data_IF_714512467361
#
_entry.id   IF_714512467361
#
_cell.length_a   1.000
_cell.length_b   1.000
_cell.length_c   1.000
_cell.angle_alpha   90.00
_cell.angle_beta   90.00
_cell.angle_gamma   90.00
#
_symmetry.space_group_name_H-M   'P 1'
#
loop_
_entity.id
_entity.type
_entity.pdbx_description
1 polymer ?
#
# COMPACT_ATOMS: atom_id res chain seq x y z
N UNK A 1 -22.68 15.82 -17.96
CA UNK A 1 -20.78 16.86 -17.45
C UNK A 1 -20.45 15.94 -17.30
N UNK A 2 -19.11 15.46 -18.04
CA UNK A 2 -18.05 14.98 -17.17
C UNK A 2 -17.15 15.24 -16.30
N UNK A 3 -17.36 14.65 -15.16
CA UNK A 3 -17.20 14.81 -13.95
C UNK A 3 -15.30 14.60 -14.50
N UNK A 4 -14.40 15.61 -13.97
CA UNK A 4 -12.67 15.41 -14.32
C UNK A 4 -12.32 14.16 -13.21
N UNK A 5 -11.85 13.35 -13.23
CA UNK A 5 -10.51 12.55 -12.38
C UNK A 5 -9.61 13.30 -12.35
N UNK A 6 -9.32 13.59 -11.23
CA UNK A 6 -7.90 14.71 -10.71
C UNK A 6 -7.03 13.76 -9.98
N UNK A 7 -5.41 13.61 -10.65
CA UNK A 7 -4.79 13.20 -9.55
C UNK A 7 -4.70 13.83 -8.02
N UNK A 8 -4.57 13.01 -7.16
CA UNK A 8 -5.39 13.10 -5.58
C UNK A 8 -3.61 12.95 -4.75
N UNK A 9 -3.13 11.85 -4.85
CA UNK A 9 -2.29 10.90 -4.10
C UNK A 9 -1.32 10.18 -4.39
N UNK A 10 0.23 10.29 -4.16
CA UNK A 10 0.69 8.60 -4.37
C UNK A 10 1.35 8.49 -3.39
N UNK A 11 1.19 6.89 -2.87
CA UNK A 11 1.71 6.41 -1.68
C UNK A 11 2.48 5.46 -2.47
N UNK A 12 3.84 5.62 -1.82
CA UNK A 12 5.63 4.80 -2.03
C UNK A 12 5.84 3.58 -0.05
N UNK A 13 6.40 3.02 -0.72
CA UNK A 13 7.19 2.27 0.47
C UNK A 13 8.06 3.06 0.60
N UNK A 14 8.26 3.70 1.60
CA UNK A 14 9.28 4.88 2.12
C UNK A 14 9.48 4.66 3.69
N UNK A 15 10.50 4.12 4.34
CA UNK A 15 11.00 3.99 5.72
C UNK A 15 10.93 4.97 6.61
N UNK A 16 10.99 6.16 5.97
CA UNK A 16 9.67 7.44 6.93
C UNK A 16 8.55 7.77 7.42
N UNK A 17 7.74 7.00 6.73
CA UNK A 17 6.11 6.96 6.13
C UNK A 17 5.52 5.85 6.30
N UNK A 18 5.89 4.86 6.36
CA UNK A 18 5.66 3.01 6.42
C UNK A 18 4.94 2.83 8.32
N UNK A 19 4.02 3.07 8.50
CA UNK A 19 3.45 2.44 9.70
C UNK A 19 3.93 0.66 9.91
N UNK A 20 3.96 -0.24 10.99
CA UNK A 20 4.26 -1.15 11.30
C UNK A 20 3.39 -1.59 12.83
N UNK A 21 2.50 -2.46 12.47
CA UNK A 21 2.24 -3.47 13.75
C UNK A 21 2.17 -4.46 13.85
N UNK A 22 1.67 -5.39 14.66
CA UNK A 22 1.39 -6.60 15.28
C UNK A 22 0.93 -7.57 14.11
N UNK A 23 -0.10 -7.10 13.67
CA UNK A 23 -1.31 -7.44 12.65
C UNK A 23 -1.40 -6.28 11.61
N UNK A 24 -2.06 -6.82 10.66
CA UNK A 24 -2.31 -5.53 9.45
C UNK A 24 -3.78 -4.64 9.79
N UNK A 25 -4.37 -5.16 11.03
CA UNK A 25 -5.13 -4.03 11.41
C UNK A 25 -4.91 -2.95 12.39
N UNK A 26 -3.66 -3.17 13.02
CA UNK A 26 -2.83 -2.34 14.19
C UNK A 26 -2.15 -1.82 13.06
N UNK A 27 -1.60 -2.07 12.00
CA UNK A 27 -0.43 -0.89 11.53
C UNK A 27 -1.57 -0.40 10.60
N UNK A 28 -2.56 -0.44 10.41
CA UNK A 28 -3.15 0.14 9.59
C UNK A 28 -4.20 1.50 9.71
N UNK A 29 -4.35 1.35 11.04
CA UNK A 29 -4.80 1.96 12.57
C UNK A 29 -3.51 2.85 12.84
N UNK A 30 -2.42 2.65 12.91
CA UNK A 30 -0.64 3.36 13.09
C UNK A 30 -0.83 4.63 12.20
N UNK A 31 -1.21 3.62 10.66
CA UNK A 31 -0.57 4.83 9.49
C UNK A 31 -1.83 5.88 9.30
N UNK A 32 -3.24 5.27 9.56
CA UNK A 32 -4.41 6.13 9.61
C UNK A 32 -3.99 7.72 10.83
N UNK A 33 -2.89 7.13 12.26
CA UNK A 33 -3.20 8.17 13.05
C UNK A 33 -2.26 8.48 13.60
N UNK A 34 -1.07 8.13 12.20
CA UNK A 34 0.30 8.64 12.35
C UNK A 34 0.92 8.30 13.59
N UNK A 35 0.66 7.21 14.36
CA UNK A 35 1.05 6.41 15.26
C UNK A 35 2.23 5.01 14.77
N UNK A 36 2.74 4.78 15.77
CA UNK A 36 3.36 3.01 16.18
C UNK A 36 5.10 3.67 15.32
N UNK A 37 5.97 2.75 15.64
CA UNK A 37 7.12 2.42 15.14
C UNK A 37 7.41 2.83 12.69
N UNK A 38 7.93 3.00 12.72
CA UNK A 38 8.48 3.24 11.33
C UNK A 38 9.30 2.03 11.12
N UNK A 39 9.12 1.40 9.97
CA UNK A 39 10.10 0.13 8.93
C UNK A 39 11.13 1.10 8.83
N UNK A 40 12.37 -0.10 8.49
CA UNK A 40 13.62 0.42 8.06
C UNK A 40 13.92 0.02 6.35
N UNK A 41 14.68 1.23 5.75
CA UNK A 41 14.86 1.07 4.62
C UNK A 41 15.93 -0.37 4.68
N UNK A 42 15.81 -1.22 3.33
CA UNK A 42 16.79 -2.18 3.21
C UNK A 42 17.42 -2.30 1.96
N UNK A 43 18.57 -2.86 2.13
CA UNK A 43 19.54 -2.45 0.78
C UNK A 43 19.24 -3.85 -0.29
N UNK A 44 18.61 -3.80 -1.28
CA UNK A 44 18.21 -4.52 -2.43
C UNK A 44 19.73 -5.01 -2.95
N UNK A 45 19.68 -6.50 -2.33
CA UNK A 45 20.74 -7.23 -2.00
C UNK A 45 21.23 -8.41 -3.46
N UNK A 46 19.79 -8.34 -4.13
CA UNK A 46 20.22 -9.52 -5.61
C UNK A 46 19.65 -8.39 -6.58
N UNK A 47 20.19 -8.67 -7.82
CA UNK A 47 19.33 -7.74 -9.21
C UNK A 47 18.51 -9.09 -9.80
N UNK A 48 18.54 -9.86 -8.97
CA UNK A 48 16.88 -10.74 -9.61
C UNK A 48 15.97 -10.05 -8.95
N UNK A 49 15.54 -9.29 -8.26
CA UNK A 49 14.63 -8.77 -7.59
C UNK A 49 14.23 -7.51 -8.64
N UNK A 50 12.69 -7.46 -9.09
CA UNK A 50 11.99 -6.31 -9.51
C UNK A 50 12.18 -5.33 -8.85
N UNK A 51 11.79 -4.07 -9.58
CA UNK A 51 12.65 -3.23 -8.98
C UNK A 51 11.02 -2.25 -9.62
N UNK A 52 10.37 -1.55 -8.89
CA UNK A 52 9.79 -0.51 -9.15
C UNK A 52 9.96 0.72 -9.29
N UNK A 53 9.93 1.59 -10.82
CA UNK A 53 10.92 2.73 -10.56
C UNK A 53 9.97 3.72 -11.51
N UNK A 54 10.03 4.97 -11.10
CA UNK A 54 9.83 6.30 -12.31
C UNK A 54 10.31 5.64 -13.25
N UNK A 55 9.97 6.46 -14.71
CA UNK A 55 10.90 6.75 -15.44
C UNK A 55 12.08 7.84 -15.29
N UNK A 56 13.17 7.84 -15.65
CA UNK A 56 14.35 8.59 -15.40
C UNK A 56 14.05 9.98 -15.64
N UNK A 57 12.90 10.13 -16.54
CA UNK A 57 12.34 11.75 -17.39
C UNK A 57 11.51 11.96 -16.24
N UNK A 58 10.71 11.49 -15.39
CA UNK A 58 9.70 11.50 -14.61
C UNK A 58 10.09 12.76 -13.32
N UNK A 59 10.46 13.86 -13.25
CA UNK A 59 11.13 14.43 -12.73
C UNK A 59 10.63 15.71 -12.23
N UNK A 60 10.79 16.52 -11.03
CA UNK A 60 10.41 17.82 -11.38
C UNK A 60 11.01 19.00 -12.10
N UNK A 61 10.73 19.01 -13.00
CA UNK A 61 10.52 20.11 -13.88
C UNK A 61 9.65 21.58 -14.38
N UNK A 62 10.07 22.48 -14.55
CA UNK A 62 9.11 23.58 -15.21
C UNK A 62 8.37 23.03 -16.23
N UNK A 63 7.26 22.59 -16.24
CA UNK A 63 5.95 21.99 -17.07
C UNK A 63 6.27 20.73 -16.92
N UNK A 64 6.53 19.82 -16.61
CA UNK A 64 6.39 18.60 -16.29
C UNK A 64 5.42 17.73 -16.18
N UNK A 65 4.83 16.88 -17.20
CA UNK A 65 3.50 16.56 -17.20
C UNK A 65 2.85 15.64 -16.44
N UNK A 66 3.91 15.33 -15.56
CA UNK A 66 3.21 14.09 -14.65
C UNK A 66 3.00 14.72 -12.97
N UNK A 67 1.91 14.10 -12.61
CA UNK A 67 1.58 14.83 -11.44
C UNK A 67 1.96 14.45 -9.86
N UNK A 68 2.60 13.68 -10.36
CA UNK A 68 3.75 13.16 -9.21
C UNK A 68 5.10 12.69 -9.03
N UNK A 69 5.17 13.76 -10.23
CA UNK A 69 7.34 13.72 -10.63
C UNK A 69 7.80 13.92 -8.92
N UNK A 70 7.11 14.89 -7.94
CA UNK A 70 7.58 15.20 -6.75
C UNK A 70 7.92 13.85 -5.72
N UNK A 71 7.00 13.03 -6.02
CA UNK A 71 7.01 11.63 -5.14
C UNK A 71 8.54 11.20 -5.35
N UNK A 72 9.33 10.38 -4.33
CA UNK A 72 10.24 9.50 -4.37
C UNK A 72 10.13 8.45 -5.14
N UNK A 73 10.90 7.74 -5.98
CA UNK A 73 10.75 6.62 -6.17
C UNK A 73 11.04 5.74 -4.80
N UNK A 74 10.31 4.45 -4.56
CA UNK A 74 9.53 3.77 -3.42
C UNK A 74 10.93 2.90 -3.29
N UNK A 75 11.10 2.96 -1.96
CA UNK A 75 12.67 1.83 -1.14
C UNK A 75 11.82 0.58 -1.45
N UNK A 76 12.81 -0.48 -0.92
CA UNK A 76 12.49 -1.80 -0.49
C UNK A 76 12.29 -1.41 1.07
N UNK A 77 11.42 -1.93 2.14
CA UNK A 77 10.93 -1.82 3.47
C UNK A 77 11.15 -2.88 3.98
N UNK A 78 11.52 -2.96 5.11
CA UNK A 78 11.27 -4.33 6.06
C UNK A 78 11.61 -4.11 7.33
N UNK A 79 11.15 -4.85 8.59
CA UNK A 79 11.49 -4.67 9.65
C UNK A 79 12.33 -5.52 10.25
N UNK A 80 13.59 -4.64 10.77
CA UNK A 80 14.70 -5.58 11.15
C UNK A 80 14.44 -6.06 12.92
N UNK A 81 15.20 -7.02 13.01
CA UNK A 81 15.89 -8.11 12.20
C UNK A 81 15.48 -8.59 11.50
N UNK A 82 16.11 -9.15 10.26
CA UNK A 82 15.36 -10.10 9.34
C UNK A 82 15.68 -11.37 9.98
N UNK A 83 14.85 -12.28 9.93
CA UNK A 83 14.69 -13.79 10.17
C UNK A 83 13.77 -14.60 9.26
N UNK A 84 14.19 -15.65 9.02
CA UNK A 84 13.04 -16.69 8.50
C UNK A 84 11.56 -16.77 8.96
N UNK A 85 10.69 -16.90 8.42
CA UNK A 85 9.28 -17.28 8.54
C UNK A 85 9.32 -15.90 9.12
N UNK A 86 9.52 -15.18 9.48
CA UNK A 86 9.08 -13.33 10.01
C UNK A 86 8.04 -12.73 9.77
N UNK A 87 7.13 -12.91 10.28
CA UNK A 87 5.85 -12.58 9.90
C UNK A 87 6.14 -10.35 10.26
N UNK A 88 5.74 -10.15 9.30
CA UNK A 88 5.46 -8.21 9.56
C UNK A 88 4.15 -7.37 9.01
N UNK A 89 3.74 -6.45 9.39
CA UNK A 89 2.68 -5.99 8.85
C UNK A 89 2.93 -4.71 8.72
N UNK A 90 2.65 -3.90 7.92
CA UNK A 90 3.07 -2.65 7.17
C UNK A 90 1.44 -2.23 6.80
N UNK A 91 1.33 -0.23 7.24
CA UNK A 91 0.45 0.32 6.23
C UNK A 91 1.21 1.64 6.10
N UNK A 92 0.31 2.37 4.70
CA UNK A 92 0.38 3.43 4.61
C UNK A 92 -1.10 4.50 4.23
N UNK A 93 -1.20 5.27 4.74
CA UNK A 93 -2.10 6.35 4.89
C UNK A 93 -2.09 7.77 3.49
N UNK A 94 -3.22 7.95 3.18
CA UNK A 94 -3.57 8.63 2.34
C UNK A 94 -3.23 10.15 2.39
N UNK A 95 -3.60 11.13 2.16
CA UNK A 95 -3.84 12.43 2.53
C UNK A 95 -5.37 12.47 2.74
N UNK A 96 -5.78 13.45 3.57
CA UNK A 96 -6.87 13.44 3.72
C UNK A 96 -8.06 14.32 2.89
N UNK A 97 -9.31 13.18 2.72
CA UNK A 97 -10.33 13.28 1.65
C UNK A 97 -11.30 13.94 2.66
N UNK A 98 -11.59 14.98 2.24
CA UNK A 98 -12.72 15.86 3.09
C UNK A 98 -13.85 15.98 2.48
N UNK A 99 -15.31 15.19 2.92
CA UNK A 99 -16.50 15.47 2.22
C UNK A 99 -17.09 16.21 2.66
N UNK A 100 -18.21 17.29 1.85
CA UNK A 100 -18.86 18.58 2.61
C UNK A 100 -20.47 18.29 2.03
N UNK A 101 -21.00 19.20 2.61
CA UNK A 101 -22.36 19.01 2.24
C UNK A 101 -22.83 19.85 0.69
N UNK A 102 -21.98 20.27 0.62
CA UNK A 102 -21.81 21.19 -0.82
C UNK A 102 -21.16 19.96 -1.88
N UNK A 103 -20.31 19.22 -1.46
CA UNK A 103 -19.72 18.00 -2.31
C UNK A 103 -19.59 16.68 -1.81
N UNK A 104 -21.25 16.10 -1.88
CA UNK A 104 -21.74 15.20 -1.52
C UNK A 104 -20.74 13.63 -1.99
N UNK A 105 -20.06 13.39 -2.86
CA UNK A 105 -20.01 12.82 -3.83
C UNK A 105 -18.52 12.98 -4.35
N UNK A 106 -17.94 11.90 -3.70
CA UNK A 106 -16.06 11.74 -3.98
C UNK A 106 -16.03 10.73 -4.43
N UNK A 107 -15.74 9.92 -5.96
CA UNK A 107 -15.12 8.94 -6.28
C UNK A 107 -13.85 8.76 -5.98
N UNK A 108 -13.33 7.89 -5.86
CA UNK A 108 -11.94 7.72 -6.23
C UNK A 108 -11.72 6.25 -6.66
N UNK A 109 -10.19 6.88 -7.41
CA UNK A 109 -9.39 4.90 -7.98
C UNK A 109 -8.32 5.31 -7.46
N UNK A 110 -8.05 3.67 -6.92
CA UNK A 110 -6.48 3.52 -6.44
C UNK A 110 -6.02 2.32 -7.07
N UNK A 111 -4.85 2.65 -7.86
CA UNK A 111 -4.00 1.67 -8.40
C UNK A 111 -2.59 1.10 -7.69
N UNK A 112 -2.57 0.06 -7.20
CA UNK A 112 -1.50 -0.57 -6.47
C UNK A 112 -0.84 -1.28 -7.18
N UNK A 113 0.62 -0.85 -7.30
CA UNK A 113 1.71 -1.96 -8.05
C UNK A 113 2.44 -1.97 -6.83
N UNK A 114 2.43 -3.83 -6.53
CA UNK A 114 3.27 -3.63 -5.35
C UNK A 114 4.54 -5.05 -5.66
N UNK A 115 5.19 -5.11 -4.53
CA UNK A 115 6.46 -6.23 -5.22
C UNK A 115 7.02 -7.02 -3.78
N UNK A 116 6.55 -8.11 -3.39
CA UNK A 116 7.94 -8.77 -2.26
C UNK A 116 8.37 -9.81 -2.87
N UNK A 117 9.67 -9.70 -2.03
CA UNK A 117 10.37 -11.08 -2.16
C UNK A 117 10.21 -12.34 -0.94
N UNK A 118 8.80 -12.05 -0.76
CA UNK A 118 8.34 -13.10 -0.08
C UNK A 118 6.66 -13.04 -0.37
N UNK A 119 6.46 -14.19 0.64
CA UNK A 119 4.52 -14.47 0.75
C UNK A 119 3.95 -13.22 0.77
N UNK A 120 3.42 -12.11 0.42
CA UNK A 120 2.58 -11.25 1.04
C UNK A 120 1.20 -10.94 0.07
N UNK A 121 0.10 -10.24 1.33
CA UNK A 121 -0.92 -9.88 1.37
C UNK A 121 -1.34 -8.63 1.04
N UNK A 122 -2.33 -7.76 0.72
CA UNK A 122 -2.30 -6.31 0.66
C UNK A 122 -3.97 -6.57 0.92
N UNK A 123 -4.61 -5.10 1.70
CA UNK A 123 -6.11 -4.74 2.22
C UNK A 123 -5.74 -3.16 1.85
N UNK A 124 -6.82 -2.65 0.83
CA UNK A 124 -7.34 -1.17 0.89
C UNK A 124 -8.66 -1.36 1.59
N UNK A 125 -8.80 -0.65 2.46
CA UNK A 125 -9.80 0.20 3.76
C UNK A 125 -10.14 1.65 3.69
N UNK A 126 -10.69 1.98 4.02
CA UNK A 126 -11.42 3.38 4.36
C UNK A 126 -11.08 3.37 5.79
N UNK A 127 -10.83 4.77 6.11
CA UNK A 127 -10.59 5.36 8.10
C UNK A 127 -11.55 6.76 8.13
N UNK A 128 -12.14 6.65 9.16
CA UNK A 128 -12.60 7.92 9.15
C UNK A 128 -12.64 8.56 10.51
N UNK A 129 -12.53 9.89 10.39
CA UNK A 129 -11.68 10.76 11.68
C UNK A 129 -13.40 10.63 12.15
N UNK A 130 -13.16 10.15 13.60
CA UNK A 130 -14.10 10.09 14.77
C UNK A 130 -13.75 10.93 15.86
N UNK A 131 -14.13 11.79 15.69
CA UNK A 131 -13.32 12.87 16.98
C UNK A 131 -12.02 12.91 17.17
N UNK A 132 -11.10 12.67 17.61
CA UNK A 132 -9.96 13.06 16.95
C UNK A 132 -8.49 11.81 16.83
N UNK A 133 -9.16 10.86 16.14
CA UNK A 133 -8.64 9.61 15.59
C UNK A 133 -9.38 9.13 14.46
N UNK A 134 -8.79 8.33 13.49
CA UNK A 134 -9.19 8.00 12.12
C UNK A 134 -9.60 6.33 13.15
N UNK A 135 -10.79 6.28 12.41
CA UNK A 135 -10.87 4.69 12.98
C UNK A 135 -11.82 3.89 11.42
N UNK A 136 -11.57 2.54 11.19
CA UNK A 136 -11.49 1.79 10.33
C UNK A 136 -13.57 2.40 9.39
N UNK A 137 -13.70 1.99 8.88
CA UNK A 137 -15.14 2.50 8.60
C UNK A 137 -15.77 1.02 8.72
N UNK A 138 -16.85 0.92 9.18
CA UNK A 138 -17.48 0.23 9.66
C UNK A 138 -18.09 -0.88 8.47
N UNK A 139 -18.97 -0.08 7.48
CA UNK A 139 -19.22 -0.86 6.28
C UNK A 139 -18.21 0.22 5.47
N UNK A 140 -17.47 -0.28 4.55
CA UNK A 140 -16.41 -0.92 3.61
C UNK A 140 -17.76 0.00 2.24
N UNK A 141 -17.34 0.84 1.37
CA UNK A 141 -17.48 0.75 0.47
C UNK A 141 -17.30 -0.11 -0.83
N UNK A 142 -18.23 -0.25 -1.89
CA UNK A 142 -17.82 -1.69 -2.60
C UNK A 142 -16.64 -1.10 -3.44
N UNK A 143 -15.51 -2.01 -3.12
CA UNK A 143 -14.50 -2.39 -4.18
C UNK A 143 -13.26 -2.19 -3.10
N UNK A 144 -13.65 -1.53 -1.63
CA UNK A 144 -12.88 -1.84 -0.12
C UNK A 144 -12.98 -3.05 0.63
N UNK A 145 -11.96 -3.55 1.05
CA UNK A 145 -11.52 -4.92 2.19
C UNK A 145 -12.73 -5.88 1.92
N UNK A 146 -13.57 -5.80 0.55
CA UNK A 146 -14.13 -7.15 0.42
C UNK A 146 -13.68 -8.49 0.07
N UNK A 147 -12.10 -8.08 -0.26
CA UNK A 147 -11.27 -9.60 0.13
C UNK A 147 -9.45 -9.26 0.28
N UNK A 148 -9.03 -10.15 0.47
CA UNK A 148 -7.79 -9.47 0.71
C UNK A 148 -6.73 -10.38 -0.71
N UNK A 149 -6.05 -9.42 -1.21
CA UNK A 149 -5.33 -9.16 -2.22
C UNK A 149 -4.04 -10.40 -1.77
N UNK A 150 -4.12 -11.88 -2.30
CA UNK A 150 -2.88 -12.91 -2.06
C UNK A 150 -1.95 -12.62 -3.33
N UNK A 151 -0.25 -12.76 -2.89
CA UNK A 151 0.60 -12.94 -4.02
C UNK A 151 1.01 -14.15 -3.89
N UNK A 152 0.79 -14.50 -5.44
CA UNK A 152 1.03 -16.42 -5.52
C UNK A 152 0.13 -17.53 -5.19
N UNK A 153 0.24 -18.67 -5.80
CA UNK A 153 -0.95 -19.56 -5.44
C UNK A 153 0.23 -20.89 -5.08
N UNK A 154 0.76 -21.55 -4.06
CA UNK A 154 0.74 -21.09 -3.02
C UNK A 154 1.27 -19.94 -2.09
N UNK A 155 0.84 -18.75 -1.78
CA UNK A 155 0.70 -18.06 -0.67
C UNK A 155 1.56 -18.45 0.70
N UNK A 156 1.88 -20.07 1.08
CA UNK A 156 2.35 -20.41 2.18
C UNK A 156 4.12 -20.39 2.89
N UNK A 157 4.08 -19.55 3.44
CA UNK A 157 5.45 -19.27 4.29
C UNK A 157 5.90 -20.61 5.05
N UNK A 158 5.40 -21.65 5.05
CA UNK A 158 5.89 -22.70 6.06
C UNK A 158 6.19 -23.77 5.39
N UNK A 159 5.42 -23.87 3.99
CA UNK A 159 6.12 -25.26 3.39
C UNK A 159 7.32 -25.07 2.49
N UNK A 160 7.70 -23.60 2.80
CA UNK A 160 8.96 -23.13 2.12
C UNK A 160 8.96 -23.07 -0.08
N UNK A 161 10.07 -22.36 -0.26
CA UNK A 161 9.52 -22.49 -1.43
C UNK A 161 9.69 -23.66 -2.54
N UNK A 162 8.56 -24.01 -2.49
CA UNK A 162 8.18 -25.46 -3.41
C UNK A 162 7.95 -25.13 -5.40
N UNK A 163 7.88 -23.99 -5.62
CA UNK A 163 7.79 -23.31 -6.73
C UNK A 163 9.17 -23.93 -7.73
N UNK A 164 8.74 -23.74 -9.07
CA UNK A 164 9.64 -23.71 -10.10
C UNK A 164 10.21 -22.72 -10.49
N UNK A 165 11.00 -21.97 -11.44
CA UNK A 165 11.86 -20.81 -11.72
C UNK A 165 10.74 -20.43 -13.39
N UNK A 166 9.98 -19.30 -13.42
CA UNK A 166 10.38 -18.30 -12.35
C UNK A 166 9.85 -18.27 -11.06
N UNK A 167 9.71 -17.94 -10.04
CA UNK A 167 9.53 -17.77 -8.21
C UNK A 167 8.42 -17.27 -8.86
N UNK A 168 6.92 -17.34 -7.87
CA UNK A 168 6.07 -16.05 -8.06
C UNK A 168 6.28 -14.81 -7.02
N UNK A 169 7.58 -14.88 -6.47
CA UNK A 169 8.36 -13.70 -5.76
C UNK A 169 8.56 -12.66 -6.54
N UNK A 170 9.00 -13.05 -7.98
CA UNK A 170 9.59 -12.39 -8.98
C UNK A 170 8.30 -11.60 -9.64
N UNK A 171 7.60 -12.03 -9.61
CA UNK A 171 6.28 -11.18 -10.38
C UNK A 171 6.16 -9.61 -9.38
N UNK A 172 5.37 -8.61 -9.95
CA UNK A 172 5.10 -7.85 -9.93
C UNK A 172 3.54 -7.34 -9.39
N UNK A 173 2.87 -7.16 -8.59
CA UNK A 173 1.58 -7.82 -8.36
C UNK A 173 0.80 -6.04 -8.92
N UNK A 174 -0.40 -6.19 -9.46
CA UNK A 174 -1.06 -5.38 -9.73
C UNK A 174 -2.56 -5.32 -9.80
N UNK A 175 -3.55 -4.37 -8.88
CA UNK A 175 -4.29 -4.36 -8.79
C UNK A 175 -5.07 -3.11 -8.52
N UNK A 176 -6.51 -2.54 -9.02
CA UNK A 176 -6.84 -1.49 -9.16
C UNK A 176 -8.58 -1.60 -8.58
N UNK A 177 -8.95 -0.49 -7.99
CA UNK A 177 -10.35 -0.78 -7.60
C UNK A 177 -10.96 1.03 -7.61
N UNK A 178 -12.22 0.93 -7.82
CA UNK A 178 -13.06 2.33 -7.95
C UNK A 178 -14.20 2.12 -6.81
N UNK A 179 -14.31 2.94 -6.30
CA UNK A 179 -15.17 3.38 -5.11
C UNK A 179 -15.53 4.76 -4.67
N UNK A 180 -16.99 4.91 -4.41
CA UNK A 180 -17.65 6.25 -3.49
C UNK A 180 -17.26 6.57 -2.21
N UNK A 181 -17.24 7.38 -1.22
CA UNK A 181 -16.46 7.76 -0.45
C UNK A 181 -18.54 7.53 0.54
N UNK A 182 -18.54 7.15 1.54
CA UNK A 182 -19.76 6.94 2.09
C UNK A 182 -19.85 8.68 2.44
N UNK A 183 -21.21 9.30 2.43
CA UNK A 183 -21.63 10.39 2.38
C UNK A 183 -22.44 10.13 3.60
N UNK A 184 -22.72 11.19 4.35
CA UNK A 184 -23.93 11.77 5.28
C UNK A 184 -23.93 13.24 4.90
N UNK A 185 -25.73 13.66 4.30
CA UNK A 185 -25.89 15.01 4.68
C UNK A 185 -25.78 15.52 5.45
N UNK A 186 -25.71 16.43 5.37
CA UNK A 186 -25.12 17.73 6.33
C UNK A 186 -24.19 18.20 7.47
N UNK A 187 -23.47 17.13 7.18
CA UNK A 187 -21.92 17.11 8.27
C UNK A 187 -20.49 17.00 7.29
N UNK A 188 -19.68 18.04 7.41
CA UNK A 188 -18.47 17.53 6.67
C UNK A 188 -17.66 16.12 7.39
N UNK A 189 -17.08 15.30 6.43
CA UNK A 189 -16.47 14.58 7.24
C UNK A 189 -15.24 14.30 6.70
N UNK A 190 -14.39 13.86 7.27
CA UNK A 190 -12.33 13.19 7.14
C UNK A 190 -12.39 11.72 6.78
N UNK A 191 -11.78 11.48 5.90
CA UNK A 191 -11.50 10.11 5.58
C UNK A 191 -10.03 9.94 4.89
N UNK A 192 -9.36 8.97 5.17
CA UNK A 192 -8.07 8.44 4.66
C UNK A 192 -7.88 6.91 4.30
N UNK A 193 -7.46 6.97 2.79
CA UNK A 193 -7.53 5.71 2.40
C UNK A 193 -5.88 5.06 2.95
N UNK A 194 -5.68 3.55 3.41
CA UNK A 194 -4.77 3.34 3.66
C UNK A 194 -5.20 1.67 2.84
N UNK A 195 -3.76 1.59 2.63
CA UNK A 195 -3.27 0.23 1.53
C UNK A 195 -2.39 -0.42 3.63
N UNK A 196 -2.86 -1.33 3.43
CA UNK A 196 -1.91 -2.40 4.47
C UNK A 196 -1.54 -3.47 3.48
N UNK A 197 -0.30 -3.97 4.29
CA UNK A 197 0.14 -5.27 3.83
C UNK A 197 0.73 -6.69 5.17
N UNK A 198 0.34 -7.35 4.93
CA UNK A 198 1.17 -8.60 5.81
C UNK A 198 1.96 -9.31 5.04
N UNK A 199 3.21 -9.47 4.56
CA UNK A 199 4.56 -9.90 4.18
C UNK A 199 5.05 -11.05 5.72
N UNK A 200 5.14 -11.65 5.06
CA UNK A 200 6.21 -13.17 5.78
C UNK A 200 7.55 -13.40 5.03
N UNK A 201 8.35 -13.53 5.55
CA UNK A 201 9.58 -14.21 5.23
C UNK A 201 9.56 -15.56 4.80
N UNK A 202 10.20 -16.12 3.76
CA UNK A 202 9.73 -17.71 3.39
C UNK A 202 10.67 -18.13 4.74
N UNK A 203 10.65 -19.58 4.45
CA UNK A 203 11.76 -20.50 5.43
C UNK A 203 12.29 -21.47 4.30
N UNK A 204 13.91 -21.21 3.77
CA UNK A 204 14.33 -21.34 2.91
C UNK A 204 14.42 -23.08 3.21
N UNK A 205 14.34 -23.76 2.13
CA UNK A 205 14.35 -25.28 2.35
C UNK A 205 15.28 -25.53 1.80
N UNK A 206 16.08 -24.83 1.21
CA UNK A 206 17.66 -24.80 0.84
C UNK A 206 18.63 -23.51 1.34
N UNK A 207 19.58 -23.51 1.47
CA UNK A 207 20.36 -22.10 1.45
C UNK A 207 20.36 -21.59 -0.21
N UNK A 208 18.95 -20.47 0.26
CA UNK A 208 18.99 -19.52 -0.76
C UNK A 208 19.74 -18.09 0.05
N UNK A 209 21.01 -18.02 -1.38
CA UNK A 209 22.22 -16.83 -0.83
C UNK A 209 21.67 -15.71 -0.46
N UNK A 210 20.22 -15.58 -0.85
CA UNK A 210 19.42 -14.06 -0.90
C UNK A 210 18.14 -13.89 -0.87
N UNK A 211 17.73 -14.69 0.62
CA UNK A 211 16.55 -13.81 1.40
C UNK A 211 16.48 -12.66 1.53
N UNK A 212 16.87 -11.56 1.74
CA UNK A 212 16.92 -10.44 2.43
C UNK A 212 15.42 -9.98 3.25
N UNK A 213 14.13 -10.54 2.14
CA UNK A 213 13.17 -9.62 3.08
C UNK A 213 12.83 -8.65 2.43
N UNK A 214 11.91 -8.34 1.65
CA UNK A 214 11.72 -6.68 1.46
C UNK A 214 9.97 -6.71 0.55
N UNK A 215 9.41 -5.70 1.00
CA UNK A 215 8.27 -4.99 0.22
C UNK A 215 8.59 -3.95 -0.07
N UNK A 216 8.29 -3.54 -1.44
CA UNK A 216 8.03 -2.40 -2.74
C UNK A 216 6.76 -2.47 -2.90
N UNK A 217 6.40 -0.81 -2.85
CA UNK A 217 4.98 -0.60 -3.49
C UNK A 217 4.62 0.81 -4.18
N UNK A 218 3.98 1.17 -4.83
CA UNK A 218 3.38 2.53 -5.41
C UNK A 218 1.90 2.35 -5.52
N UNK A 219 0.93 3.41 -5.11
CA UNK A 219 -0.17 3.36 -5.40
C UNK A 219 -0.56 4.68 -5.89
N UNK A 220 -0.96 5.08 -6.73
CA UNK A 220 -1.49 6.38 -7.09
C UNK A 220 -3.01 5.97 -6.87
N UNK A 221 -3.14 7.43 -6.31
CA UNK A 221 -4.82 7.58 -5.74
C UNK A 221 -5.57 9.26 -7.13
N UNK A 222 -6.84 8.36 -7.87
CA UNK A 222 -7.10 9.75 -8.38
C UNK A 222 -8.73 9.67 -7.84
N UNK A 223 -9.37 11.39 -7.44
CA UNK A 223 -10.08 11.75 -6.82
C UNK A 223 -11.38 12.65 -8.12
N UNK A 224 -12.91 11.90 -8.39
CA UNK A 224 -13.38 12.85 -8.79
C UNK A 224 -14.64 13.19 -8.26
N UNK A 225 -15.19 14.50 -8.65
CA UNK A 225 -16.27 15.27 -7.95
C UNK A 225 -17.26 15.27 -8.31
N UNK A 226 -18.77 14.46 -7.98
CA UNK A 226 -19.59 13.79 -9.01
C UNK A 226 -20.66 14.73 -8.02
#
# INVERSE_FOLDING_TARGET
MIVPITPFDRLVSNSSIISVGIDRDAAAMNASNTTGGVTNDITRLSLKWPSVRKYDNDKLAFGSPSPFASISNPEYVWSTPISNGQFTSYAVASKIVTTSPEDPRISMNVNLVAFADNAMTAQISLFEETGSMYTKVAVQPTGLDNFILIAGTPNDPTTGLTEGLPYNWQDVRVYSTFFQVPVTPAVTRNFKIVISFGATNYLPSNLIEENPAGLQFIADIYAGRV
#
